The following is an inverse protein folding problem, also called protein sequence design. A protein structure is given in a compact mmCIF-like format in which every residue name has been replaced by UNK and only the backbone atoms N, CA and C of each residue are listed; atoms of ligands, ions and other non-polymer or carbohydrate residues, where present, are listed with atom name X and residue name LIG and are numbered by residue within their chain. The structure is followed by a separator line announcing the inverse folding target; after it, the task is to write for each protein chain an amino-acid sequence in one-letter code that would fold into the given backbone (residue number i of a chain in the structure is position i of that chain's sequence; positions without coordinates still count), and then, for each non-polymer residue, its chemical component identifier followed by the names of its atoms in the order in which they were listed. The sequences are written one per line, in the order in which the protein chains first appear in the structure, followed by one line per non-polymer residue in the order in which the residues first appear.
data_IF_371537223106
#
_entry.id   IF_371537223106
#
_cell.length_a   1.000
_cell.length_b   1.000
_cell.length_c   1.000
_cell.angle_alpha   90.00
_cell.angle_beta   90.00
_cell.angle_gamma   90.00
#
_symmetry.space_group_name_H-M   'P 1'
#
loop_
_entity.id
_entity.type
_entity.pdbx_description
1 polymer ?
#
# COMPACT_ATOMS: atom_id res chain seq x y z
N UNK A 1 32.74 -4.25 -1.68
CA UNK A 1 31.13 -3.82 -2.36
C UNK A 1 30.87 -2.71 -1.90
N UNK A 2 31.03 -1.59 -1.91
CA UNK A 2 30.80 -0.27 -1.34
C UNK A 2 28.99 -0.15 -1.13
N UNK A 3 29.06 0.13 0.42
CA UNK A 3 28.15 -0.09 0.97
C UNK A 3 26.43 0.62 -0.20
N UNK A 4 26.56 1.11 -1.09
CA UNK A 4 25.60 2.16 -1.53
C UNK A 4 24.75 0.78 -2.10
N UNK A 5 23.51 0.64 -1.73
CA UNK A 5 22.17 0.12 -2.32
C UNK A 5 21.63 0.17 -3.10
N UNK A 6 21.89 -0.32 -4.40
CA UNK A 6 21.58 0.68 -5.83
C UNK A 6 20.10 0.74 -5.52
N UNK A 7 19.85 2.08 -5.96
CA UNK A 7 18.54 2.63 -6.05
C UNK A 7 17.69 2.12 -7.16
N UNK A 8 18.19 1.36 -7.88
CA UNK A 8 16.69 0.85 -8.93
C UNK A 8 16.83 -1.10 -8.75
N UNK A 9 17.49 -1.09 -8.12
CA UNK A 9 17.12 -2.99 -6.97
C UNK A 9 16.41 -2.48 -6.31
N UNK A 10 16.66 -1.76 -5.41
CA UNK A 10 15.34 -1.12 -4.14
C UNK A 10 14.24 -0.74 -4.87
N UNK A 11 14.24 -0.17 -5.75
CA UNK A 11 13.02 0.35 -6.13
C UNK A 11 11.92 -1.02 -6.89
N UNK A 12 12.72 -2.02 -8.06
CA UNK A 12 12.79 -3.17 -9.06
C UNK A 12 12.08 -4.11 -7.60
N UNK A 13 12.89 -4.44 -6.57
CA UNK A 13 12.11 -5.07 -5.48
C UNK A 13 10.89 -4.58 -4.98
N UNK A 14 10.86 -3.09 -4.39
CA UNK A 14 9.30 -2.87 -4.44
C UNK A 14 8.00 -3.15 -5.70
N UNK A 15 8.98 -2.94 -6.08
CA UNK A 15 7.63 -2.79 -8.15
C UNK A 15 7.41 -4.48 -8.42
N UNK A 16 8.26 -5.45 -7.49
CA UNK A 16 8.08 -6.86 -7.88
C UNK A 16 6.98 -7.19 -7.10
N UNK A 17 7.11 -6.56 -5.52
CA UNK A 17 6.13 -6.43 -4.69
C UNK A 17 4.80 -6.16 -4.92
N UNK A 18 4.99 -4.89 -5.76
CA UNK A 18 3.78 -4.25 -5.50
C UNK A 18 2.51 -4.56 -6.73
N UNK A 19 3.43 -4.55 -7.37
CA UNK A 19 2.62 -5.10 -9.60
C UNK A 19 1.78 -6.23 -9.57
N UNK A 20 2.06 -7.27 -9.01
CA UNK A 20 1.45 -8.55 -9.42
C UNK A 20 -0.16 -8.11 -8.44
N UNK A 21 0.37 -7.67 -7.40
CA UNK A 21 -1.97 -6.84 -6.96
C UNK A 21 -2.38 -6.72 -7.74
N UNK A 22 -1.68 -5.97 -8.65
CA UNK A 22 -2.63 -5.16 -9.89
C UNK A 22 -3.24 -6.17 -10.64
N UNK A 23 -2.30 -6.57 -11.04
CA UNK A 23 -2.72 -7.96 -12.35
C UNK A 23 -3.37 -8.52 -12.08
N UNK A 24 -3.37 -9.36 -10.82
CA UNK A 24 -3.76 -11.06 -10.10
C UNK A 24 -4.71 -10.83 -9.79
N UNK A 25 -4.83 -9.38 -8.88
CA UNK A 25 -6.33 -9.53 -8.11
C UNK A 25 -7.59 -10.37 -8.55
N UNK A 26 -7.86 -9.90 -10.39
CA UNK A 26 -9.28 -10.36 -10.78
C UNK A 26 -9.13 -11.39 -10.76
N UNK A 27 -7.91 -12.02 -11.07
CA UNK A 27 -7.72 -13.34 -11.64
C UNK A 27 -7.99 -14.33 -10.21
N UNK A 28 -7.26 -14.13 -9.21
CA UNK A 28 -7.59 -14.38 -7.80
C UNK A 28 -8.94 -14.26 -7.22
N UNK A 29 -9.76 -13.50 -8.12
CA UNK A 29 -11.39 -13.46 -7.24
C UNK A 29 -11.83 -14.51 -8.01
N UNK A 30 -11.47 -14.66 -9.13
CA UNK A 30 -12.12 -15.91 -9.74
C UNK A 30 -11.97 -17.04 -9.11
N UNK A 31 -10.91 -17.25 -9.15
CA UNK A 31 -10.35 -18.85 -8.48
C UNK A 31 -10.79 -18.74 -7.17
N UNK A 32 -10.88 -17.55 -6.31
CA UNK A 32 -11.62 -17.72 -4.58
C UNK A 32 -12.78 -18.03 -4.73
N UNK A 33 -13.75 -17.77 -6.14
CA UNK A 33 -15.22 -18.79 -6.25
C UNK A 33 -15.53 -19.43 -6.76
N UNK A 34 -14.50 -20.35 -7.72
CA UNK A 34 -14.44 -21.64 -8.31
C UNK A 34 -13.74 -22.25 -6.94
N UNK A 35 -12.40 -22.19 -6.22
CA UNK A 35 -12.29 -23.38 -5.62
C UNK A 35 -12.53 -22.89 -4.29
N UNK A 36 -13.22 -21.59 -3.57
CA UNK A 36 -13.39 -22.12 -2.38
C UNK A 36 -12.65 -20.96 -1.82
N UNK A 37 -12.75 -19.63 -0.98
CA UNK A 37 -11.57 -18.82 -0.31
C UNK A 37 -11.11 -19.88 0.66
N UNK A 38 -11.29 -20.77 1.68
CA UNK A 38 -10.26 -21.27 2.57
C UNK A 38 -9.15 -21.71 2.01
N UNK A 39 -9.37 -22.84 0.65
CA UNK A 39 -8.52 -23.28 0.20
C UNK A 39 -7.54 -22.52 -0.32
N UNK A 40 -8.05 -21.47 -1.40
CA UNK A 40 -7.40 -20.41 -1.30
C UNK A 40 -6.14 -19.96 -0.78
N UNK A 41 -6.78 -19.34 0.35
CA UNK A 41 -6.20 -18.52 1.56
C UNK A 41 -5.21 -19.23 2.16
N UNK A 42 -5.22 -21.15 2.52
CA UNK A 42 -4.19 -21.60 3.14
C UNK A 42 -3.14 -22.31 1.53
N UNK A 43 -3.48 -22.46 0.61
CA UNK A 43 -2.75 -22.36 -0.57
C UNK A 43 -1.87 -21.05 -1.05
N UNK A 44 -2.38 -19.72 -0.39
CA UNK A 44 -1.58 -18.64 -0.84
C UNK A 44 -0.65 -18.50 0.40
N UNK A 45 -0.67 -19.07 1.82
CA UNK A 45 0.19 -19.00 2.90
C UNK A 45 0.91 -19.85 2.38
N UNK A 46 0.72 -21.22 1.88
CA UNK A 46 2.03 -21.70 1.55
C UNK A 46 2.59 -21.77 1.09
N UNK A 47 2.43 -20.64 -0.06
CA UNK A 47 2.95 -20.02 -1.07
C UNK A 47 4.09 -19.29 -0.66
N UNK A 48 3.60 -18.34 0.19
CA UNK A 48 3.96 -17.36 0.76
C UNK A 48 5.31 -18.08 1.69
N UNK A 49 5.16 -19.02 2.38
CA UNK A 49 6.08 -19.69 3.17
C UNK A 49 7.46 -19.86 2.30
N UNK A 50 6.84 -20.60 1.41
CA UNK A 50 7.99 -20.82 0.35
C UNK A 50 8.48 -20.09 -0.26
N UNK A 51 8.11 -18.80 -0.76
CA UNK A 51 9.06 -17.66 -1.21
C UNK A 51 9.54 -17.18 -0.68
N UNK A 52 9.23 -16.60 0.51
CA UNK A 52 9.99 -15.94 2.04
C UNK A 52 11.24 -16.88 1.79
N UNK A 53 10.83 -17.73 2.41
CA UNK A 53 12.34 -19.44 2.16
C UNK A 53 12.98 -19.30 1.67
N UNK A 54 12.41 -19.39 0.47
CA UNK A 54 13.81 -18.91 -0.55
C UNK A 54 14.42 -18.16 -0.60
N UNK A 55 13.92 -16.56 -0.80
CA UNK A 55 14.72 -15.40 0.07
C UNK A 55 15.86 -15.64 0.95
N UNK A 56 15.07 -16.26 2.27
CA UNK A 56 16.01 -16.44 3.04
C UNK A 56 16.99 -17.49 2.92
N UNK A 57 16.99 -18.41 2.00
CA UNK A 57 17.80 -19.58 1.73
C UNK A 57 18.71 -19.11 0.67
N UNK A 58 18.17 -17.71 -0.46
CA UNK A 58 19.14 -17.05 -1.44
C UNK A 58 20.79 -16.87 -0.72
N UNK A 59 20.53 -15.64 0.78
CA UNK A 59 21.42 -15.56 1.24
C UNK A 59 22.63 -16.67 1.98
N UNK A 60 22.58 -17.20 2.41
CA UNK A 60 23.73 -18.24 2.83
C UNK A 60 24.15 -19.14 1.85
N UNK A 61 23.38 -19.79 0.29
CA UNK A 61 23.93 -20.41 -0.73
C UNK A 61 24.64 -19.24 -1.99
N UNK A 62 24.07 -18.56 -2.15
CA UNK A 62 24.11 -17.70 -3.44
C UNK A 62 25.31 -16.66 -3.17
N UNK A 63 25.71 -16.01 -4.08
CA UNK A 63 26.42 -14.61 -3.89
C UNK A 63 26.25 -13.90 -5.22
N UNK A 64 26.92 -12.68 -5.24
CA UNK A 64 26.63 -11.78 -6.45
C UNK A 64 25.32 -11.87 -7.37
N UNK A 65 25.71 -11.69 -8.32
CA UNK A 65 23.95 -11.66 -9.23
C UNK A 65 23.05 -12.61 -9.23
N UNK A 66 23.28 -14.06 -8.71
CA UNK A 66 22.90 -15.17 -8.28
C UNK A 66 21.87 -14.95 -7.44
N UNK A 67 22.61 -14.39 -5.93
CA UNK A 67 21.60 -14.23 -4.61
C UNK A 67 20.77 -12.59 -5.14
N UNK A 68 21.14 -12.22 -6.01
CA UNK A 68 20.10 -10.62 -6.42
C UNK A 68 18.83 -11.35 -6.77
N UNK A 69 19.03 -12.14 -8.25
CA UNK A 69 17.91 -12.18 -9.19
C UNK A 69 17.08 -13.28 -8.16
N UNK A 70 17.95 -14.33 -7.11
CA UNK A 70 16.36 -15.14 -6.11
C UNK A 70 16.40 -14.44 -5.50
N UNK A 71 16.34 -13.33 -4.79
CA UNK A 71 15.92 -12.46 -4.25
C UNK A 71 14.84 -11.28 -4.41
N UNK A 72 14.81 -11.18 -5.90
CA UNK A 72 13.87 -10.51 -6.80
C UNK A 72 12.88 -11.09 -6.81
N UNK A 73 13.45 -13.02 -7.71
CA UNK A 73 12.37 -13.80 -7.74
C UNK A 73 11.34 -14.04 -6.73
N UNK A 74 11.99 -14.33 -5.44
CA UNK A 74 11.21 -14.59 -3.99
C UNK A 74 10.62 -13.26 -3.95
N UNK A 75 10.62 -12.23 -3.94
CA UNK A 75 9.93 -11.40 -3.44
C UNK A 75 8.69 -11.03 -4.38
N UNK A 76 8.73 -11.47 -6.02
CA UNK A 76 7.98 -11.25 -6.64
C UNK A 76 7.15 -12.54 -6.86
N UNK A 77 7.24 -13.93 -6.55
CA UNK A 77 6.43 -14.48 -5.83
C UNK A 77 5.33 -14.58 -4.37
N UNK A 78 6.23 -13.91 -4.07
CA UNK A 78 5.52 -13.13 -2.37
C UNK A 78 4.51 -12.29 -3.04
N UNK A 79 4.78 -11.37 -4.03
CA UNK A 79 3.81 -10.04 -4.39
C UNK A 79 2.68 -11.04 -5.34
N UNK A 80 2.64 -12.06 -5.84
CA UNK A 80 1.88 -12.83 -6.47
C UNK A 80 0.74 -13.56 -5.25
N UNK A 81 1.50 -14.43 -4.75
CA UNK A 81 1.02 -14.68 -3.76
C UNK A 81 0.52 -14.18 -2.52
N UNK A 82 0.85 -12.73 -2.04
CA UNK A 82 0.20 -12.17 -1.62
C UNK A 82 -1.46 -10.97 -2.20
N UNK A 83 -1.50 -11.41 -3.12
CA UNK A 83 -2.44 -10.80 -4.10
C UNK A 83 -3.29 -11.81 -4.04
N UNK A 84 -3.40 -13.20 -3.99
CA UNK A 84 -4.00 -14.58 -3.72
C UNK A 84 -5.15 -14.14 -2.17
N UNK A 85 -3.82 -13.96 -1.65
CA UNK A 85 -3.93 -14.09 -0.19
C UNK A 85 -5.36 -12.76 0.03
N UNK A 86 -4.68 -11.61 0.08
CA UNK A 86 -5.33 -10.36 -0.09
C UNK A 86 -6.79 -10.61 -0.13
N UNK A 87 -7.28 -11.58 -1.01
CA UNK A 87 -8.34 -11.56 -1.88
C UNK A 87 -9.22 -12.52 -1.19
N UNK A 88 -8.47 -13.34 -0.74
CA UNK A 88 -9.18 -14.95 -0.28
C UNK A 88 -9.47 -14.28 1.15
N UNK A 89 -8.47 -14.02 1.77
CA UNK A 89 -8.55 -13.44 3.56
C UNK A 89 -10.15 -12.51 3.19
N UNK A 90 -10.55 -11.12 2.50
CA UNK A 90 -11.23 -10.48 2.88
C UNK A 90 -13.00 -11.54 2.56
N UNK A 91 -12.75 -12.04 1.37
CA UNK A 91 -14.18 -12.69 0.91
C UNK A 91 -13.93 -13.94 2.40
N UNK A 92 -12.76 -14.72 3.04
CA UNK A 92 -13.34 -15.52 4.30
C UNK A 92 -13.78 -14.88 5.19
N UNK A 93 -13.31 -13.79 5.56
CA UNK A 93 -12.91 -12.98 6.67
C UNK A 93 -14.64 -12.32 6.47
N UNK A 94 -15.39 -12.04 5.41
CA UNK A 94 -16.68 -11.74 5.41
C UNK A 94 -17.94 -12.41 5.43
N UNK A 95 -17.54 -13.62 5.29
CA UNK A 95 -17.88 -14.87 5.62
C UNK A 95 -18.28 -15.54 6.74
N UNK A 96 -16.99 -15.45 7.89
CA UNK A 96 -16.76 -15.87 9.03
C UNK A 96 -17.72 -14.60 10.22
N UNK A 97 -17.78 -13.64 9.66
CA UNK A 97 -18.49 -12.81 10.43
C UNK A 97 -19.77 -12.41 10.68
N UNK A 98 -19.78 -12.59 9.09
CA UNK A 98 -21.30 -12.18 8.34
C UNK A 98 -21.58 -10.90 8.35
N UNK A 99 -23.33 -10.68 8.09
CA UNK A 99 -23.10 -9.03 7.23
C UNK A 99 -23.24 -8.14 8.78
N UNK A 100 -24.17 -8.62 9.94
CA UNK A 100 -24.30 -7.90 11.32
C UNK A 100 -23.43 -7.18 12.31
N UNK A 101 -21.95 -8.55 11.63
CA UNK A 101 -20.62 -8.12 12.45
C UNK A 101 -19.38 -7.58 11.34
N UNK A 102 -20.12 -7.39 10.51
CA UNK A 102 -18.90 -6.82 9.38
C UNK A 102 -18.45 -5.93 9.32
N UNK A 103 -18.73 -4.56 9.80
CA UNK A 103 -18.61 -3.45 10.51
C UNK A 103 -17.61 -3.36 11.28
N UNK A 104 -17.91 -3.91 12.75
CA UNK A 104 -16.94 -4.17 13.68
C UNK A 104 -15.82 -4.70 13.37
N UNK A 105 -15.98 -5.98 12.83
CA UNK A 105 -14.99 -6.63 12.23
C UNK A 105 -13.97 -5.88 11.62
N UNK A 106 -14.17 -4.93 10.50
CA UNK A 106 -13.30 -4.00 9.76
C UNK A 106 -12.65 -2.99 10.36
N UNK A 107 -13.32 -2.49 11.69
CA UNK A 107 -12.95 -1.71 12.40
C UNK A 107 -12.01 -2.35 13.27
N UNK A 108 -11.79 -3.27 13.93
CA UNK A 108 -10.92 -3.77 14.72
C UNK A 108 -9.69 -4.00 14.12
N UNK A 109 -10.32 -5.19 12.60
CA UNK A 109 -9.20 -5.29 11.89
C UNK A 109 -7.95 -3.87 11.31
N UNK A 110 -8.66 -3.04 10.73
CA UNK A 110 -8.00 -1.75 10.72
C UNK A 110 -7.14 -1.42 12.16
N UNK A 111 -8.12 -1.24 13.27
CA UNK A 111 -6.56 -1.15 14.25
C UNK A 111 -5.45 -2.10 13.92
N UNK A 112 -5.24 -3.66 14.18
CA UNK A 112 -4.81 -4.76 14.16
C UNK A 112 -3.71 -4.06 13.44
N UNK A 113 -4.04 -4.05 12.32
CA UNK A 113 -3.20 -3.63 10.63
C UNK A 113 -2.33 -2.73 10.87
N UNK A 114 -3.05 -1.36 12.03
CA UNK A 114 -2.16 -0.33 11.81
C UNK A 114 -1.27 0.06 12.75
N UNK A 115 -1.25 -0.89 14.02
CA UNK A 115 -0.42 -1.47 15.16
C UNK A 115 0.45 -2.28 14.28
N UNK A 116 0.32 -2.90 13.64
CA UNK A 116 1.49 -4.07 12.76
C UNK A 116 2.13 -3.30 11.73
N UNK A 117 1.38 -2.32 11.32
CA UNK A 117 2.43 -1.08 10.73
C UNK A 117 3.37 -0.21 11.38
N UNK A 118 2.67 0.15 12.44
CA UNK A 118 3.59 1.00 13.60
C UNK A 118 4.81 -0.38 14.26
N UNK A 119 4.23 -1.28 14.73
CA UNK A 119 5.64 -1.85 15.20
C UNK A 119 6.27 -2.81 14.77
N UNK A 120 5.95 -3.35 13.67
CA UNK A 120 6.48 -4.31 12.58
C UNK A 120 8.08 -3.68 11.71
N UNK A 121 7.94 -2.22 11.36
CA UNK A 121 9.33 -2.22 11.32
C UNK A 121 10.54 -2.33 12.50
N UNK A 122 10.27 -1.54 13.42
CA UNK A 122 11.07 -1.65 14.45
C UNK A 122 11.52 -3.12 15.39
N UNK A 123 10.47 -3.62 15.23
CA UNK A 123 10.70 -5.47 15.41
C UNK A 123 11.63 -5.92 14.58
N UNK A 124 10.82 -5.75 12.97
CA UNK A 124 12.08 -6.16 11.92
C UNK A 124 13.66 -5.05 12.15
N UNK A 125 13.85 -4.28 11.81
CA UNK A 125 15.04 -3.49 11.98
C UNK A 125 15.97 -3.95 13.42
N UNK A 126 15.55 -4.01 14.32
CA UNK A 126 15.98 -5.03 15.97
C UNK A 126 16.43 -6.61 15.18
N UNK A 127 15.46 -7.31 14.39
CA UNK A 127 15.73 -8.80 14.26
C UNK A 127 16.27 -8.79 13.02
N UNK A 128 16.68 -7.69 12.23
CA UNK A 128 17.85 -7.62 11.29
C UNK A 128 19.21 -7.96 12.42
N UNK A 129 19.07 -6.60 12.78
CA UNK A 129 20.59 -6.43 13.78
C UNK A 129 20.82 -7.36 14.81
N UNK A 130 19.94 -7.98 15.14
CA UNK A 130 20.61 -8.83 16.18
C UNK A 130 20.83 -10.29 15.81
N UNK A 131 20.39 -10.88 14.08
CA UNK A 131 19.95 -11.96 13.82
C UNK A 131 20.62 -12.15 12.49
N UNK A 132 21.21 -10.82 11.47
CA UNK A 132 21.56 -10.69 9.98
C UNK A 132 20.51 -11.64 9.14
N UNK A 133 20.38 -11.05 8.23
CA UNK A 133 19.23 -10.89 7.43
C UNK A 133 18.30 -13.00 6.65
N UNK A 134 19.30 -13.37 7.05
CA UNK A 134 18.98 -14.89 6.80
C UNK A 134 17.96 -15.47 7.74
N UNK A 135 18.20 -14.75 9.20
CA UNK A 135 17.51 -15.37 10.11
C UNK A 135 16.06 -14.75 9.76
N UNK A 136 16.08 -13.31 9.61
CA UNK A 136 15.64 -12.15 10.08
C UNK A 136 14.27 -12.70 8.85
N UNK A 137 14.43 -12.92 7.57
CA UNK A 137 13.67 -13.68 6.25
C UNK A 137 13.33 -14.95 6.66
N UNK A 138 14.16 -16.08 7.28
CA UNK A 138 13.49 -17.32 8.09
C UNK A 138 12.29 -17.02 9.04
N UNK A 139 12.59 -16.29 10.01
CA UNK A 139 11.14 -16.10 11.05
C UNK A 139 10.21 -15.28 10.27
N UNK A 140 10.19 -14.66 9.54
CA UNK A 140 9.47 -13.94 8.46
C UNK A 140 8.63 -15.26 7.65
N UNK A 141 9.11 -15.99 6.97
CA UNK A 141 8.80 -16.98 6.29
C UNK A 141 8.18 -18.02 7.54
N UNK A 142 8.34 -17.78 8.09
CA UNK A 142 7.96 -19.14 9.74
C UNK A 142 6.47 -18.35 10.03
N UNK A 143 6.69 -17.39 10.09
CA UNK A 143 5.29 -16.33 10.27
C UNK A 143 3.92 -16.90 10.02
N UNK A 144 4.43 -17.32 8.36
CA UNK A 144 3.45 -17.79 7.94
C UNK A 144 2.80 -18.92 8.30
N UNK A 145 2.82 -20.07 8.80
CA UNK A 145 2.58 -20.91 9.96
C UNK A 145 1.56 -20.75 10.70
N UNK A 146 1.81 -19.39 11.16
CA UNK A 146 0.27 -19.41 12.24
C UNK A 146 -1.09 -18.75 11.64
N UNK A 147 -1.22 -18.07 10.27
CA UNK A 147 -2.55 -18.24 9.65
C UNK A 147 -2.92 -19.51 9.10
N UNK A 148 -1.92 -20.07 8.53
CA UNK A 148 -2.10 -22.10 8.30
C UNK A 148 -2.37 -22.05 9.33
N UNK A 149 -2.09 -22.38 10.44
CA UNK A 149 -2.86 -23.10 11.67
C UNK A 149 -3.64 -22.54 12.07
N UNK A 150 -4.15 -21.09 11.90
CA UNK A 150 -5.19 -20.60 12.47
C UNK A 150 -6.31 -21.46 11.77
N UNK A 151 -6.50 -21.04 10.12
CA UNK A 151 -7.42 -21.47 9.52
C UNK A 151 -8.14 -23.17 9.37
N UNK A 152 -6.75 -23.57 9.48
CA UNK A 152 -6.86 -25.09 9.59
C UNK A 152 -7.54 -25.66 10.85
N UNK A 153 -6.93 -25.23 11.99
CA UNK A 153 -7.79 -25.74 13.53
C UNK A 153 -8.35 -24.58 13.92
N UNK A 154 -8.40 -23.66 13.84
CA UNK A 154 -9.93 -22.67 15.02
C UNK A 154 -10.35 -22.16 13.49
N UNK A 155 -10.23 -21.64 12.19
CA UNK A 155 -11.24 -20.62 11.77
C UNK A 155 -12.33 -21.75 10.88
N UNK A 156 -13.24 -22.03 11.44
CA UNK A 156 -14.02 -22.79 10.32
C UNK A 156 -15.41 -22.09 10.09
N UNK A 157 -15.61 -21.70 8.62
CA UNK A 157 -16.41 -21.44 8.05
C UNK A 157 -18.11 -21.73 8.55
N UNK A 158 -19.48 -21.38 8.91
CA UNK A 158 -20.78 -22.19 8.80
C UNK A 158 -20.80 -22.43 6.94
N UNK A 159 -20.54 -23.69 6.71
CA UNK A 159 -21.35 -24.01 5.44
C UNK A 159 -22.06 -23.53 4.90
N UNK A 160 -23.05 -23.34 5.63
CA UNK A 160 -24.27 -22.53 5.36
C UNK A 160 -24.27 -21.02 4.67
N UNK A 161 -22.88 -20.57 4.78
CA UNK A 161 -23.16 -18.80 4.85
C UNK A 161 -22.30 -18.28 3.39
N UNK A 162 -22.34 -19.40 2.22
CA UNK A 162 -21.61 -19.26 0.93
C UNK A 162 -22.48 -18.11 0.70
N UNK A 163 -22.13 -16.82 0.41
CA UNK A 163 -22.45 -15.87 -0.31
C UNK A 163 -22.24 -15.94 -1.91
N UNK A 164 -23.26 -16.68 -2.61
CA UNK A 164 -23.29 -16.82 -3.57
C UNK A 164 -23.11 -15.59 -4.59
N UNK A 165 -21.78 -14.90 -4.74
CA UNK A 165 -21.36 -14.24 -5.32
C UNK A 165 -22.22 -13.89 -6.64
N UNK A 166 -23.25 -13.18 -6.61
CA UNK A 166 -24.55 -12.69 -7.66
C UNK A 166 -23.65 -12.05 -9.04
N UNK A 167 -23.98 -13.10 -9.96
CA UNK A 167 -23.23 -12.76 -11.07
C UNK A 167 -23.27 -11.80 -12.14
N UNK A 168 -22.55 -11.09 -11.37
CA UNK A 168 -22.33 -9.78 -12.35
C UNK A 168 -21.46 -10.33 -13.54
N UNK A 169 -22.22 -10.93 -14.66
CA UNK A 169 -21.33 -10.77 -15.78
C UNK A 169 -21.13 -9.77 -16.50
N UNK A 170 -19.68 -9.81 -16.68
CA UNK A 170 -19.01 -8.73 -17.23
C UNK A 170 -18.81 -7.61 -17.15
N UNK A 171 -18.92 -7.02 -15.41
CA UNK A 171 -18.23 -5.90 -14.59
C UNK A 171 -16.77 -5.73 -14.87
N UNK A 172 -16.10 -5.47 -15.71
CA UNK A 172 -14.67 -5.68 -15.69
C UNK A 172 -14.38 -3.95 -15.24
N UNK A 173 -13.13 -3.88 -15.12
CA UNK A 173 -12.74 -2.35 -14.12
C UNK A 173 -13.18 -1.22 -15.19
N UNK A 174 -12.30 -1.28 -16.05
CA UNK A 174 -13.02 -1.00 -17.50
C UNK A 174 -14.29 -0.27 -17.45
N UNK A 175 -15.01 -0.87 -17.56
CA UNK A 175 -16.83 -0.71 -17.95
C UNK A 175 -16.43 0.62 -16.50
N UNK A 176 -16.33 -0.21 -15.06
CA UNK A 176 -16.46 0.84 -14.01
C UNK A 176 -15.62 2.59 -14.31
N UNK A 177 -14.71 1.99 -14.56
CA UNK A 177 -13.69 3.61 -15.40
C UNK A 177 -15.37 4.60 -16.25
N UNK A 178 -15.36 3.85 -17.05
CA UNK A 178 -16.59 4.57 -18.03
C UNK A 178 -17.83 4.66 -17.87
N UNK A 179 -18.19 4.09 -16.51
CA UNK A 179 -19.66 4.49 -16.00
C UNK A 179 -19.31 5.21 -15.17
N UNK A 180 -18.18 5.46 -14.32
CA UNK A 180 -18.05 6.29 -13.13
C UNK A 180 -18.22 8.21 -13.29
N UNK A 181 -18.37 8.36 -14.46
CA UNK A 181 -18.13 10.17 -14.35
C UNK A 181 -16.87 10.98 -14.50
N UNK A 182 -17.01 11.97 -14.96
CA UNK A 182 -15.85 12.97 -15.38
C UNK A 182 -15.39 13.46 -14.11
N UNK A 183 -16.25 13.35 -12.97
CA UNK A 183 -15.48 13.68 -11.62
C UNK A 183 -15.16 12.27 -11.30
N UNK A 184 -15.61 11.76 -11.31
CA UNK A 184 -14.78 10.56 -10.03
C UNK A 184 -13.34 9.88 -10.83
N UNK A 185 -13.30 10.13 -12.55
CA UNK A 185 -12.13 9.90 -13.24
C UNK A 185 -10.89 10.66 -13.04
N UNK A 186 -11.54 11.79 -12.60
CA UNK A 186 -10.90 13.24 -12.19
C UNK A 186 -10.08 12.85 -10.92
N UNK A 187 -10.86 12.56 -10.18
CA UNK A 187 -10.18 11.72 -8.73
C UNK A 187 -9.15 11.00 -8.35
N UNK A 188 -9.49 9.79 -9.38
CA UNK A 188 -9.27 8.31 -9.72
C UNK A 188 -7.42 8.71 -9.87
N UNK A 189 -7.74 10.01 -11.31
CA UNK A 189 -6.64 10.19 -12.12
C UNK A 189 -5.56 11.14 -11.31
N UNK A 190 -6.37 11.99 -10.98
CA UNK A 190 -5.31 13.07 -9.53
C UNK A 190 -4.68 11.91 -8.42
N UNK A 191 -5.39 11.35 -8.01
CA UNK A 191 -4.41 10.40 -7.06
C UNK A 191 -3.61 9.32 -7.53
N UNK A 192 -3.55 8.88 -9.00
CA UNK A 192 -2.64 8.17 -9.66
C UNK A 192 -1.49 8.83 -9.66
N UNK A 193 -1.16 10.39 -10.33
CA UNK A 193 -0.36 11.17 -10.55
C UNK A 193 0.45 11.17 -9.49
N UNK A 194 -0.47 11.64 -7.99
CA UNK A 194 0.26 12.21 -7.01
C UNK A 194 1.00 10.66 -6.55
N UNK A 195 0.71 9.44 -6.66
CA UNK A 195 1.40 8.58 -6.10
C UNK A 195 2.22 8.14 -6.81
N UNK A 196 2.24 8.02 -8.33
CA UNK A 196 3.11 8.00 -9.32
C UNK A 196 4.86 9.03 -9.14
N UNK A 197 4.07 10.53 -8.84
CA UNK A 197 5.23 11.14 -8.52
C UNK A 197 5.83 11.26 -6.91
N UNK A 198 4.47 11.00 -5.89
CA UNK A 198 5.27 10.79 -4.47
C UNK A 198 4.82 9.82 -4.07
N UNK A 199 5.04 8.76 -3.94
CA UNK A 199 4.42 7.68 -3.16
C UNK A 199 5.94 6.46 -3.14
N UNK A 200 7.20 7.62 -3.76
CA UNK A 200 8.30 6.39 -4.06
C UNK A 200 9.20 6.10 -2.62
N UNK A 201 8.94 6.65 -1.73
CA UNK A 201 9.24 6.19 -0.06
C UNK A 201 9.42 4.70 0.35
N UNK A 202 8.28 4.13 0.10
CA UNK A 202 8.49 2.77 0.45
C UNK A 202 9.25 1.91 -0.34
N UNK A 203 9.77 2.42 -1.62
CA UNK A 203 10.72 1.41 -2.40
C UNK A 203 12.12 2.04 -2.29
N UNK A 204 12.07 3.19 -2.00
CA UNK A 204 13.64 3.38 -1.59
C UNK A 204 13.76 4.03 -0.04
N UNK A 205 13.09 3.21 0.93
CA UNK A 205 12.97 3.23 2.37
C UNK A 205 14.63 3.13 2.66
N UNK A 206 14.94 1.82 2.36
CA UNK A 206 16.29 1.97 2.79
C UNK A 206 17.63 2.33 2.58
N UNK A 207 17.36 3.18 1.29
CA UNK A 207 18.20 4.47 0.62
C UNK A 207 17.71 5.65 1.43
N UNK A 208 17.16 6.15 2.15
CA UNK A 208 16.56 6.92 2.23
C UNK A 208 17.24 6.97 3.94
N UNK A 209 16.76 5.90 5.04
CA UNK A 209 17.07 6.05 6.02
C UNK A 209 19.15 6.08 6.09
N UNK A 210 19.10 5.12 5.21
CA UNK A 210 20.94 5.26 5.18
C UNK A 210 21.58 6.59 5.04
N UNK A 211 20.86 7.55 3.90
CA UNK A 211 21.11 9.10 3.70
C UNK A 211 20.65 9.70 4.68
N UNK A 212 19.88 9.38 5.14
CA UNK A 212 19.04 10.95 5.97
C UNK A 212 19.47 10.05 7.95
N UNK A 213 19.59 9.00 8.09
CA UNK A 213 19.99 8.30 9.82
C UNK A 213 20.85 8.23 9.90
N UNK A 214 22.15 7.69 9.14
CA UNK A 214 23.68 7.58 9.40
C UNK A 214 23.29 5.48 9.47
N UNK A 215 22.63 4.73 8.25
CA UNK A 215 22.55 3.73 7.91
C UNK A 215 22.46 2.49 8.66
N UNK A 216 22.40 2.89 10.14
CA UNK A 216 22.11 1.61 10.66
C UNK A 216 20.70 0.93 10.22
N UNK A 217 20.79 -0.35 10.48
CA UNK A 217 19.85 -1.36 10.11
C UNK A 217 18.03 -1.06 10.91
N UNK A 218 18.55 -0.56 12.32
CA UNK A 218 17.13 -0.19 13.06
C UNK A 218 16.60 1.32 12.72
N UNK A 219 17.90 1.74 11.98
CA UNK A 219 17.04 3.54 11.31
C UNK A 219 16.22 3.10 10.25
N UNK A 220 16.06 1.91 9.08
CA UNK A 220 14.99 1.64 8.41
C UNK A 220 13.97 1.55 9.57
N UNK A 221 14.23 0.99 10.42
CA UNK A 221 12.95 0.87 11.42
C UNK A 221 12.24 1.78 11.59
N UNK A 222 13.21 2.74 12.75
CA UNK A 222 12.91 4.01 12.89
C UNK A 222 11.76 5.02 12.04
N UNK A 223 12.18 4.95 10.55
CA UNK A 223 12.10 5.72 9.19
C UNK A 223 10.72 4.90 9.15
N UNK A 224 10.42 4.03 8.97
CA UNK A 224 8.75 3.33 8.05
C UNK A 224 8.24 3.34 9.57
N UNK A 225 8.56 3.39 10.58
CA UNK A 225 7.36 4.02 11.90
C UNK A 225 7.09 4.93 11.99
N UNK A 226 8.10 5.98 11.54
CA UNK A 226 7.37 6.89 11.46
C UNK A 226 6.63 7.43 10.48
N UNK A 227 6.59 7.02 9.79
CA UNK A 227 5.78 6.70 8.11
C UNK A 227 4.55 6.41 8.63
N UNK A 228 4.54 5.49 9.35
CA UNK A 228 3.41 4.33 9.84
C UNK A 228 2.66 5.48 10.86
N UNK A 229 3.36 5.89 11.54
CA UNK A 229 2.92 6.82 12.73
C UNK A 229 2.05 8.08 11.92
N UNK A 230 2.66 8.36 11.00
CA UNK A 230 1.98 9.73 10.13
C UNK A 230 0.86 9.32 9.86
N UNK A 231 1.06 8.10 8.82
CA UNK A 231 -0.37 7.52 8.21
C UNK A 231 -1.41 7.04 9.01
N UNK A 232 -1.05 6.54 10.48
CA UNK A 232 -2.51 6.21 10.91
C UNK A 232 -2.97 8.01 11.68
N UNK A 233 -2.28 9.16 11.86
CA UNK A 233 -2.49 9.92 11.89
C UNK A 233 -3.53 11.01 11.19
N UNK A 234 -2.90 10.66 9.79
CA UNK A 234 -3.53 11.18 8.52
C UNK A 234 -4.99 10.38 8.42
N UNK A 235 -5.57 9.04 8.64
CA UNK A 235 -6.31 8.30 8.67
C UNK A 235 -6.89 8.81 9.93
N UNK A 236 -7.16 9.13 10.99
CA UNK A 236 -7.59 9.54 12.07
C UNK A 236 -8.06 10.93 12.02
N UNK A 237 -7.64 11.38 11.50
CA UNK A 237 -7.87 13.21 10.91
C UNK A 237 -9.23 12.91 10.41
N UNK A 238 -9.27 12.58 9.10
CA UNK A 238 -9.94 12.38 8.17
C UNK A 238 -11.33 11.60 8.77
N UNK A 239 -11.08 10.24 9.54
CA UNK A 239 -11.89 9.67 10.41
C UNK A 239 -12.86 10.43 11.25
N UNK A 240 -12.27 11.20 12.08
CA UNK A 240 -12.78 12.13 13.11
C UNK A 240 -13.23 13.26 12.46
N UNK A 241 -13.00 13.97 11.41
CA UNK A 241 -13.61 15.05 10.22
C UNK A 241 -14.38 14.80 9.22
N UNK A 242 -14.90 13.40 9.23
CA UNK A 242 -15.65 13.16 8.21
C UNK A 242 -16.61 13.71 7.32
N UNK A 243 -17.79 13.97 8.29
CA UNK A 243 -18.48 15.09 7.91
C UNK A 243 -17.97 16.59 7.48
N UNK A 244 -17.26 16.80 8.05
CA UNK A 244 -16.92 18.56 7.25
C UNK A 244 -15.65 18.11 6.04
N UNK A 245 -15.29 16.75 5.87
CA UNK A 245 -14.70 16.73 4.87
C UNK A 245 -15.30 15.75 3.59
N UNK A 246 -17.20 15.49 3.87
CA UNK A 246 -17.84 14.93 2.96
C UNK A 246 -18.33 16.73 2.44
N UNK A 247 -17.97 17.61 2.75
CA UNK A 247 -18.52 18.60 2.82
C UNK A 247 -17.62 19.09 1.76
N UNK A 248 -16.38 19.42 1.50
CA UNK A 248 -15.38 19.67 0.66
C UNK A 248 -14.42 18.74 0.17
N UNK A 249 -14.81 17.54 -0.33
CA UNK A 249 -14.22 16.38 -0.79
C UNK A 249 -13.13 16.41 -1.42
N UNK A 250 -12.84 17.15 -2.31
CA UNK A 250 -11.91 17.86 -3.48
C UNK A 250 -10.82 18.66 -2.76
N UNK A 251 -10.91 19.20 -2.03
CA UNK A 251 -10.12 20.28 -1.18
C UNK A 251 -9.56 18.94 -0.46
N UNK A 252 -9.77 18.49 0.45
CA UNK A 252 -9.34 17.94 1.36
C UNK A 252 -8.20 16.85 0.71
N UNK A 253 -8.72 16.22 -0.27
CA UNK A 253 -8.29 15.04 -1.58
C UNK A 253 -6.92 16.20 -1.84
N UNK A 254 -7.37 17.64 -2.16
CA UNK A 254 -5.57 18.49 -2.86
C UNK A 254 -4.92 18.69 -1.74
N UNK A 255 -5.90 18.62 -0.56
CA UNK A 255 -4.88 19.22 0.89
C UNK A 255 -3.62 18.70 1.33
N UNK A 256 -4.66 17.13 0.85
CA UNK A 256 -3.30 16.03 2.01
C UNK A 256 -2.17 16.01 0.41
N UNK A 257 -2.20 15.98 -0.54
CA UNK A 257 -1.37 16.31 -1.95
C UNK A 257 -0.37 17.30 -1.42
N UNK A 258 -0.96 18.63 -1.18
CA UNK A 258 0.31 19.99 -0.65
C UNK A 258 0.92 19.41 0.72
N UNK A 259 0.16 18.86 1.70
CA UNK A 259 1.03 17.85 2.74
C UNK A 259 1.84 17.02 2.33
N UNK A 260 1.63 16.15 1.61
CA UNK A 260 2.98 15.12 1.50
C UNK A 260 3.90 16.29 0.63
N UNK A 261 3.44 16.91 -0.42
CA UNK A 261 4.46 18.19 -1.12
C UNK A 261 5.17 19.02 -0.52
N UNK A 262 5.06 19.91 0.47
CA UNK A 262 5.56 20.29 1.48
C UNK A 262 6.25 19.08 1.96
N UNK A 263 6.62 18.15 2.48
CA UNK A 263 6.96 17.46 3.35
C UNK A 263 8.49 16.73 2.33
N UNK A 264 7.52 16.40 1.30
CA UNK A 264 8.83 16.30 0.23
C UNK A 264 10.10 17.23 -0.08
N UNK A 265 9.22 18.59 -0.56
CA UNK A 265 10.37 19.84 -0.56
C UNK A 265 11.17 20.31 0.63
N UNK A 266 10.40 19.40 1.88
CA UNK A 266 11.20 19.79 2.93
C UNK A 266 12.33 18.51 3.42
N UNK A 267 11.94 17.33 3.41
CA UNK A 267 13.01 16.23 3.51
C UNK A 267 14.26 16.39 2.26
N UNK A 268 14.13 17.62 0.60
CA UNK A 268 14.90 17.82 -0.11
C UNK A 268 15.96 18.35 0.50
N UNK A 269 16.08 19.28 2.12
CA UNK A 269 16.71 20.50 2.36
C UNK A 269 16.47 19.89 4.05
N UNK A 270 17.18 18.78 4.06
CA UNK A 270 16.84 18.50 5.33
C UNK A 270 17.68 18.72 6.58
N UNK A 271 17.93 19.97 7.22
CA UNK A 271 19.00 20.56 8.51
C UNK A 271 19.24 19.16 8.93
N UNK A 272 18.62 18.15 9.48
CA UNK A 272 19.07 17.29 10.45
C UNK A 272 18.26 16.20 10.76
N UNK A 273 18.53 15.34 11.31
CA UNK A 273 17.63 14.01 11.42
C UNK A 273 15.83 14.11 12.17
N UNK A 274 15.94 15.26 13.26
CA UNK A 274 14.64 15.23 13.87
C UNK A 274 13.51 15.50 12.76
N UNK A 275 14.49 16.75 11.92
CA UNK A 275 13.77 17.41 11.12
C UNK A 275 13.02 16.15 10.05
N UNK A 276 13.64 15.29 9.52
CA UNK A 276 14.00 14.74 8.56
C UNK A 276 12.56 13.53 9.13
N UNK A 277 12.63 13.13 10.51
CA UNK A 277 11.54 12.19 10.75
C UNK A 277 10.49 12.91 10.60
N UNK A 278 10.04 14.25 11.28
CA UNK A 278 9.17 15.33 11.27
C UNK A 278 8.22 15.43 9.60
N UNK A 279 9.40 15.48 8.59
CA UNK A 279 9.06 15.56 7.40
C UNK A 279 8.55 13.96 6.83
N UNK A 280 9.26 12.73 7.32
CA UNK A 280 8.57 11.51 6.97
C UNK A 280 7.34 11.26 7.96
N UNK A 281 6.89 11.98 9.31
CA UNK A 281 5.72 11.77 9.56
C UNK A 281 4.45 12.60 8.45
N UNK A 282 4.72 13.72 8.06
CA UNK A 282 3.84 14.52 7.28
C UNK A 282 4.03 13.62 5.99
N UNK A 283 4.70 13.00 5.10
CA UNK A 283 4.59 11.87 4.08
C UNK A 283 3.83 11.02 4.56
N UNK A 284 3.81 10.36 5.69
CA UNK A 284 2.77 9.18 5.76
C UNK A 284 1.69 9.22 5.86
N UNK A 285 1.47 10.81 6.59
CA UNK A 285 -0.01 11.46 7.00
C UNK A 285 -0.66 11.78 5.74
N UNK A 286 0.00 12.43 4.80
CA UNK A 286 -0.67 13.18 3.79
C UNK A 286 -0.27 11.58 2.56
N UNK A 287 0.21 10.80 2.45
CA UNK A 287 -0.26 9.79 1.79
C UNK A 287 -1.48 9.29 1.96
N UNK A 288 -1.60 8.40 3.39
CA UNK A 288 -2.74 7.92 3.46
C UNK A 288 -4.14 8.43 3.56
N UNK A 289 -3.67 9.78 4.17
CA UNK A 289 -4.98 10.86 3.64
C UNK A 289 -5.29 11.32 2.42
N UNK A 290 -4.46 10.85 1.34
CA UNK A 290 -4.80 11.10 0.62
C UNK A 290 -5.71 9.76 -0.11
N UNK A 291 -5.23 9.00 0.39
CA UNK A 291 -5.89 7.17 -0.40
C UNK A 291 -7.37 7.32 0.00
N UNK A 292 -7.40 7.45 1.92
CA UNK A 292 -8.54 7.41 2.61
C UNK A 292 -9.72 8.16 1.91
N UNK A 293 -8.89 9.66 1.46
CA UNK A 293 -9.82 10.79 0.81
C UNK A 293 -10.36 10.44 -0.62
N UNK A 294 -9.78 9.47 -1.23
CA UNK A 294 -9.82 9.18 -2.24
C UNK A 294 -11.16 7.71 -2.40
N UNK A 295 -10.86 7.20 -1.69
CA UNK A 295 -11.63 6.14 -1.32
C UNK A 295 -13.48 6.43 -0.37
N UNK A 296 -12.66 7.33 0.19
CA UNK A 296 -13.95 8.31 0.79
C UNK A 296 -15.48 8.87 -0.66
N UNK A 297 -14.48 9.54 -1.15
CA UNK A 297 -15.10 10.30 -2.52
C UNK A 297 -15.65 8.91 -3.01
N UNK A 298 -14.57 8.43 -3.90
CA UNK A 298 -15.51 7.20 -5.19
C UNK A 298 -16.19 6.33 -4.36
N UNK A 299 -16.07 6.32 -2.96
CA UNK A 299 -17.68 5.17 -2.29
C UNK A 299 -19.16 6.27 -1.92
N UNK A 300 -18.68 7.27 -1.97
CA UNK A 300 -20.08 8.43 -1.88
C UNK A 300 -20.39 8.59 -3.03
N UNK A 301 -19.31 8.98 -4.09
CA UNK A 301 -19.84 9.23 -5.38
C UNK A 301 -20.35 8.11 -6.38
N UNK A 302 -20.42 6.41 -5.87
CA UNK A 302 -20.88 5.82 -6.27
C UNK A 302 -22.05 5.04 -5.83
N UNK A 303 -23.20 4.11 -7.34
CA UNK A 303 -24.31 3.41 -6.34
C UNK A 303 -23.38 2.15 -5.69
N UNK A 304 -24.37 2.19 -4.99
CA UNK A 304 -24.00 0.29 -4.12
C UNK A 304 -23.05 -0.95 -4.81
N UNK A 305 -24.34 -0.57 -5.93
CA UNK A 305 -23.92 -1.82 -7.30
C UNK A 305 -22.04 -1.62 -7.36
N UNK A 306 -21.98 -0.52 -7.44
CA UNK A 306 -19.85 -0.39 -8.32
C UNK A 306 -19.43 0.35 -6.96
N UNK A 307 -19.12 0.62 -5.92
CA UNK A 307 -18.47 0.39 -4.83
C UNK A 307 -17.21 -0.31 -4.77
N UNK A 308 -17.93 -1.52 -4.57
CA UNK A 308 -16.66 -2.36 -4.87
C UNK A 308 -15.67 -2.45 -6.03
N UNK A 309 -16.12 -2.14 -7.00
CA UNK A 309 -15.30 -1.79 -8.08
C UNK A 309 -14.19 -0.43 -8.25
N UNK A 310 -14.93 0.63 -7.82
CA UNK A 310 -14.52 1.93 -7.70
C UNK A 310 -13.63 1.97 -6.45
N UNK A 311 -13.07 0.72 -5.25
CA UNK A 311 -12.64 0.84 -4.53
C UNK A 311 -11.04 0.27 -4.88
N UNK A 312 -11.68 -1.24 -5.61
CA UNK A 312 -10.27 -1.75 -6.65
C UNK A 312 -9.76 -0.87 -7.73
N UNK A 313 -10.43 0.30 -8.47
CA UNK A 313 -9.80 1.12 -9.25
C UNK A 313 -9.08 2.42 -8.34
N UNK A 314 -9.55 2.42 -7.28
CA UNK A 314 -8.66 3.40 -6.01
C UNK A 314 -7.54 3.16 -5.77
N UNK A 315 -7.74 1.43 -5.05
CA UNK A 315 -6.25 0.53 -5.34
C UNK A 315 -5.75 0.50 -6.49
N UNK A 316 -6.29 0.31 -7.30
CA UNK A 316 -5.14 0.46 -8.74
C UNK A 316 -4.37 1.85 -8.84
N UNK A 317 -5.10 2.98 -8.71
CA UNK A 317 -4.50 4.10 -8.71
C UNK A 317 -3.31 4.26 -7.73
N UNK A 318 -3.65 4.11 -6.14
CA UNK A 318 -2.53 4.38 -5.41
C UNK A 318 -1.25 3.34 -5.86
N UNK A 319 -1.81 1.97 -4.98
CA UNK A 319 -0.60 0.79 -5.59
C UNK A 319 0.29 1.21 -7.16
N UNK A 320 -0.51 1.12 -8.26
CA UNK A 320 -0.04 1.17 -9.66
C UNK A 320 1.19 2.34 -9.44
N UNK A 321 0.34 3.97 -8.92
CA UNK A 321 1.37 4.89 -8.97
C UNK A 321 2.38 4.53 -8.58
N UNK A 322 2.29 4.15 -7.56
CA UNK A 322 3.64 3.64 -6.01
C UNK A 322 4.35 2.82 -6.81
N UNK A 323 4.04 1.64 -6.96
CA UNK A 323 4.65 0.48 -7.71
C UNK A 323 6.20 1.09 -8.68
N UNK A 324 5.42 1.89 -9.76
CA UNK A 324 6.24 2.49 -10.79
C UNK A 324 7.03 3.89 -9.63
N UNK A 325 6.53 4.44 -9.16
CA UNK A 325 7.47 5.84 -8.36
C UNK A 325 8.33 5.34 -8.41
N UNK A 326 8.82 4.23 -7.47
CA UNK A 326 9.94 3.84 -7.20
C UNK A 326 11.05 3.88 -8.13
N UNK A 327 10.91 3.00 -9.28
CA UNK A 327 11.60 2.94 -10.48
C UNK A 327 11.91 4.48 -11.07
N UNK A 328 10.81 5.19 -11.81
CA UNK A 328 10.87 6.56 -11.77
C UNK A 328 11.65 7.32 -10.87
N UNK A 329 11.87 7.30 -9.94
CA UNK A 329 12.49 8.24 -8.95
C UNK A 329 13.85 7.59 -9.05
N UNK A 330 14.29 6.11 -8.75
CA UNK A 330 15.48 5.46 -8.73
C UNK A 330 15.91 6.20 -9.81
N UNK A 331 15.85 6.11 -11.33
CA UNK A 331 16.32 6.66 -12.37
C UNK A 331 16.59 8.47 -11.78
N UNK A 332 16.56 8.93 -11.49
CA UNK A 332 16.35 10.50 -10.98
C UNK A 332 17.27 10.52 -9.81
N UNK A 333 17.47 9.63 -9.29
CA UNK A 333 18.54 9.49 -7.95
C UNK A 333 19.95 9.28 -8.38
N UNK A 334 19.90 7.93 -9.31
CA UNK A 334 21.17 7.25 -9.82
C UNK A 334 21.55 8.66 -10.51
N UNK A 335 21.03 9.58 -11.58
CA UNK A 335 21.44 10.52 -12.71
C UNK A 335 21.56 11.71 -11.37
N UNK A 336 21.15 12.08 -10.30
CA UNK A 336 21.45 13.26 -9.80
C UNK A 336 21.99 12.75 -8.17
N UNK A 337 20.73 12.93 -7.00
CA UNK A 337 20.76 12.43 -5.90
C UNK A 337 19.44 12.68 -5.33
N UNK A 338 18.89 11.96 -4.12
CA UNK A 338 18.10 12.03 -3.30
C UNK A 338 17.48 13.31 -3.13
N UNK A 339 18.37 14.34 -3.01
CA UNK A 339 17.86 15.36 -2.68
C UNK A 339 17.05 15.78 -3.90
N UNK A 340 17.58 16.16 -5.16
CA UNK A 340 17.08 16.28 -6.18
C UNK A 340 15.92 15.88 -6.33
N UNK A 341 15.46 14.37 -6.37
CA UNK A 341 14.99 13.67 -6.13
C UNK A 341 13.34 13.87 -5.41
N UNK A 342 13.72 14.63 -4.17
CA UNK A 342 12.69 15.12 -3.55
C UNK A 342 12.06 16.28 -3.51
N UNK A 343 12.81 17.22 -4.45
CA UNK A 343 12.72 18.51 -4.57
C UNK A 343 11.79 18.53 -6.15
N UNK A 344 11.89 17.77 -6.92
CA UNK A 344 11.22 17.63 -8.67
C UNK A 344 9.82 17.15 -7.73
N UNK A 345 9.85 15.56 -6.99
CA UNK A 345 8.66 14.56 -6.75
C UNK A 345 8.15 16.03 -6.03
N UNK A 346 7.98 16.53 -4.61
CA UNK A 346 7.84 17.90 -4.22
C UNK A 346 7.34 18.96 -5.01
N UNK A 347 8.20 19.01 -6.00
CA UNK A 347 7.43 20.48 -6.48
C UNK A 347 6.55 19.86 -7.81
N UNK A 348 6.55 18.87 -7.96
CA UNK A 348 5.44 18.28 -9.49
C UNK A 348 4.07 18.31 -8.61
N UNK A 349 4.24 17.62 -7.54
CA UNK A 349 3.30 17.18 -6.51
C UNK A 349 2.83 18.65 -6.10
N UNK A 350 3.16 19.51 -5.63
CA UNK A 350 2.30 20.95 -5.46
C UNK A 350 2.15 21.19 -5.99
N UNK A 351 2.64 21.67 -7.77
CA UNK A 351 1.71 21.68 -8.39
C UNK A 351 0.67 21.45 -9.31
N UNK A 352 0.51 20.14 -8.90
CA UNK A 352 -0.81 19.13 -9.27
C UNK A 352 -1.96 19.16 -8.55
N UNK A 353 -1.38 19.59 -7.20
CA UNK A 353 -2.26 19.58 -6.07
C UNK A 353 -2.96 20.93 -5.60
N UNK A 354 -1.88 22.12 -6.03
CA UNK A 354 -2.78 23.35 -6.03
C UNK A 354 -3.54 23.87 -7.11
N UNK A 355 -3.15 22.95 -8.39
CA UNK A 355 -4.19 23.28 -9.51
C UNK A 355 -5.65 22.78 -9.09
N UNK A 356 -5.41 21.22 -8.85
CA UNK A 356 -6.50 20.54 -8.74
C UNK A 356 -7.50 21.56 -7.33
N UNK A 357 -7.14 21.92 -6.48
CA UNK A 357 -7.60 22.68 -5.43
C UNK A 357 -8.24 23.92 -6.01
N UNK A 358 -7.41 24.68 -6.81
CA UNK A 358 -7.90 25.99 -7.84
C UNK A 358 -9.13 25.69 -8.72
N UNK A 359 -9.36 24.18 -9.31
CA UNK A 359 -10.28 24.30 -10.88
C UNK A 359 -11.54 23.30 -9.46
N UNK A 360 -11.32 22.66 -8.47
CA UNK A 360 -11.97 22.27 -7.94
C UNK A 360 -12.67 22.44 -6.73
N UNK A 361 -12.16 23.62 -5.95
CA UNK A 361 -12.61 24.07 -4.54
C UNK A 361 -13.69 24.34 -4.38
N UNK A 362 -14.60 24.90 -5.40
CA UNK A 362 -16.13 25.44 -5.05
C UNK A 362 -16.50 24.04 -5.98
N UNK A 363 -16.23 22.66 -6.03
CA UNK A 363 -17.42 21.80 -6.90
C UNK A 363 -17.59 21.05 -5.37
N UNK A 364 -19.17 20.64 -5.37
CA UNK A 364 -19.79 19.58 -4.29
C UNK A 364 -19.82 18.36 -5.23
N UNK A 365 -19.65 17.18 -4.07
CA UNK A 365 -20.52 15.81 -5.11
C UNK A 365 -22.00 15.94 -4.88
N UNK A 366 -22.23 16.47 -6.13
CA UNK A 366 -23.58 16.38 -6.39
C UNK A 366 -24.37 14.95 -5.90
N UNK A 367 -25.29 15.25 -4.70
CA UNK A 367 -26.03 13.69 -4.13
C UNK A 367 -26.60 12.97 -5.30
N UNK A 368 -26.03 11.89 -5.21
CA UNK A 368 -26.52 10.57 -6.30
C UNK A 368 -28.05 10.46 -5.64
N UNK A 369 -29.08 10.89 -6.46
CA UNK A 369 -30.15 10.70 -5.97
C UNK A 369 -30.76 9.19 -6.24
N UNK A 370 -31.22 8.53 -5.18
CA UNK A 370 -31.77 7.11 -5.09
C UNK A 370 -32.97 7.29 -5.82
N UNK A 371 -32.74 6.87 -6.99
CA UNK A 371 -33.86 6.78 -8.07
C UNK A 371 -33.98 4.93 -7.01
#
# INVERSE_FOLDING_TARGET
MDGSADPFLLALNFAALALPTLIISGPAGVRTDRVGCERVLVQSQWALLAAAGLGALAIPLFDGMAQVILLLSSTLLVGIAGAYELTARNKYCSILVGPKQLGSYLTSFSVVFNVGKLVGPPIGGWLLAATGPTWALGIDAASYLLPIASVMFFLRPDSTREIRSTNGKNAGLTNAWRECGPTLQGVLTLTAVLCLVGFFHPGLAPLIAFEVLGGKPTDLGLFTSVLAAGSIAGGLVLQRNSAQFSYRPFLTLGGFGVITAIAQLGMSRSPGVAFSLAMAFLIGAGTAGLLSSCNLITQIGSDQVMRGRMAGLSQIAFLGGGGLSGLLVAAVVVSSNLSTAFALCGGISLVVALRWIATRCKATLAPIRSA
#
